data_IF_359981223748
#
_entry.id   IF_359981223748
#
_cell.length_a   1.000
_cell.length_b   1.000
_cell.length_c   1.000
_cell.angle_alpha   90.00
_cell.angle_beta   90.00
_cell.angle_gamma   90.00
#
_symmetry.space_group_name_H-M   'P 1'
#
loop_
_entity.id
_entity.type
_entity.pdbx_description
1 polymer ?
#
# COMPACT_ATOMS: atom_id res chain seq x y z
N UNK A 1 -13.85 -3.43 -22.71
CA UNK A 1 -12.65 -2.83 -22.23
C UNK A 1 -11.28 -2.18 -22.18
N UNK A 2 -10.76 -3.28 -22.71
CA UNK A 2 -9.69 -3.36 -23.63
C UNK A 2 -8.44 -3.38 -22.64
N UNK A 3 -8.37 -3.62 -21.11
CA UNK A 3 -7.79 -3.59 -20.13
C UNK A 3 -6.69 -4.76 -20.82
N UNK A 4 -5.47 -4.64 -19.82
CA UNK A 4 -4.54 -5.74 -20.09
C UNK A 4 -4.23 -5.87 -18.79
N UNK A 5 -3.14 -7.40 -18.54
CA UNK A 5 -3.10 -7.44 -17.02
C UNK A 5 -1.37 -6.43 -17.53
N UNK A 6 -1.29 -5.66 -15.87
CA UNK A 6 -0.10 -4.91 -15.90
C UNK A 6 0.71 -5.65 -14.86
N UNK A 7 0.17 -5.94 -13.75
CA UNK A 7 0.98 -6.35 -12.86
C UNK A 7 -0.01 -7.58 -11.90
N UNK A 8 0.61 -8.14 -11.46
CA UNK A 8 0.32 -9.65 -9.87
C UNK A 8 1.15 -10.14 -9.67
N UNK A 9 0.36 -10.91 -8.31
CA UNK A 9 1.36 -10.50 -7.09
C UNK A 9 0.48 -11.82 -6.45
N UNK A 10 1.11 -13.04 -6.60
CA UNK A 10 0.30 -14.14 -5.68
C UNK A 10 0.68 -14.68 -4.10
N UNK A 11 0.42 -15.45 -3.79
CA UNK A 11 0.17 -15.84 -2.39
C UNK A 11 1.39 -16.25 -1.92
N UNK A 12 2.53 -16.54 -2.41
CA UNK A 12 4.08 -16.53 -2.16
C UNK A 12 4.55 -15.01 -2.32
N UNK A 13 3.85 -14.15 -2.48
CA UNK A 13 4.89 -12.94 -2.75
C UNK A 13 4.30 -11.72 -1.65
N UNK A 14 2.94 -11.56 -1.40
CA UNK A 14 1.88 -11.41 -0.65
C UNK A 14 1.75 -12.27 0.70
N UNK A 15 2.67 -12.77 1.54
CA UNK A 15 2.61 -13.57 2.83
C UNK A 15 2.88 -13.09 4.02
N UNK A 16 1.67 -12.70 5.06
CA UNK A 16 2.31 -12.52 6.36
C UNK A 16 1.93 -13.71 6.94
N UNK A 17 2.59 -14.28 8.35
CA UNK A 17 2.80 -15.35 9.18
C UNK A 17 1.24 -15.81 9.22
N UNK A 18 0.24 -14.83 9.16
CA UNK A 18 -1.29 -15.18 9.36
C UNK A 18 -1.99 -15.45 8.21
N UNK A 19 -2.25 -14.91 7.15
CA UNK A 19 -2.77 -14.12 6.03
C UNK A 19 -2.48 -13.91 4.81
N UNK A 20 -2.85 -14.22 3.50
CA UNK A 20 -2.52 -13.80 1.76
C UNK A 20 -3.53 -13.37 1.58
N UNK A 21 -3.06 -13.03 0.32
CA UNK A 21 -4.03 -12.29 -1.16
C UNK A 21 -3.27 -12.70 -2.08
N UNK A 22 -4.33 -12.33 -3.18
CA UNK A 22 -3.86 -12.79 -4.44
C UNK A 22 -4.26 -11.26 -4.70
N UNK A 23 -3.35 -11.06 -6.02
CA UNK A 23 -3.62 -9.25 -6.61
C UNK A 23 -3.34 -9.34 -8.24
N UNK A 24 -4.21 -8.71 -9.16
CA UNK A 24 -4.17 -8.94 -10.50
C UNK A 24 -4.65 -7.29 -10.36
N UNK A 25 -3.71 -6.46 -10.98
CA UNK A 25 -3.37 -5.10 -11.60
C UNK A 25 -4.18 -4.89 -13.16
N UNK A 26 -5.22 -4.76 -13.24
CA UNK A 26 -5.42 -4.55 -15.02
C UNK A 26 -5.28 -2.72 -14.96
N UNK A 27 -4.72 -2.72 -16.46
CA UNK A 27 -4.59 -1.24 -16.75
C UNK A 27 -4.94 -0.74 -18.02
N UNK A 28 -5.92 0.33 -18.24
CA UNK A 28 -6.19 0.76 -19.41
C UNK A 28 -5.29 0.80 -20.85
N UNK A 29 -5.74 0.52 -22.00
CA UNK A 29 -4.64 0.62 -23.18
C UNK A 29 -3.89 1.68 -23.18
N UNK A 30 -3.31 2.48 -22.44
CA UNK A 30 -3.17 3.67 -22.14
C UNK A 30 -2.41 3.97 -20.49
N UNK A 31 -2.43 2.56 -19.92
CA UNK A 31 -2.06 3.04 -18.70
C UNK A 31 -2.22 3.97 -17.39
N UNK A 32 -3.40 4.88 -17.62
CA UNK A 32 -3.70 5.75 -16.91
C UNK A 32 -4.42 4.74 -16.03
N UNK A 33 -5.71 4.33 -16.35
CA UNK A 33 -6.49 3.78 -14.84
C UNK A 33 -5.64 2.16 -14.54
N UNK A 34 -5.42 2.13 -13.48
CA UNK A 34 -4.85 1.06 -13.10
C UNK A 34 -6.12 0.75 -11.98
N UNK A 35 -6.40 -0.75 -12.00
CA UNK A 35 -7.03 -1.24 -11.06
C UNK A 35 -7.11 -2.60 -10.53
N UNK A 36 -6.17 -2.64 -9.29
CA UNK A 36 -5.94 -3.82 -8.23
C UNK A 36 -7.32 -4.61 -8.21
N UNK A 37 -7.42 -5.73 -8.55
CA UNK A 37 -8.32 -6.39 -7.96
C UNK A 37 -7.77 -7.39 -7.06
N UNK A 38 -8.21 -7.77 -6.15
CA UNK A 38 -7.46 -8.68 -4.95
C UNK A 38 -8.87 -9.85 -4.71
N UNK A 39 -8.34 -10.89 -4.63
CA UNK A 39 -9.46 -12.39 -4.00
C UNK A 39 -8.51 -12.76 -2.83
N UNK A 40 -9.30 -13.44 -2.04
CA UNK A 40 -8.66 -13.76 -0.63
C UNK A 40 -8.02 -15.24 -0.40
N UNK A 41 -6.40 -15.21 -0.76
CA UNK A 41 -6.01 -16.80 -0.08
C UNK A 41 -6.00 -17.66 0.80
N UNK A 42 -6.02 -18.23 0.54
CA UNK A 42 -5.70 -19.43 1.77
C UNK A 42 -4.45 -19.20 3.05
N UNK A 43 -5.12 -18.60 4.12
CA UNK A 43 -3.94 -18.57 5.37
C UNK A 43 -4.34 -19.10 6.73
N UNK A 44 -3.66 -19.07 7.38
CA UNK A 44 -4.21 -19.49 8.96
C UNK A 44 -5.04 -18.94 9.91
N UNK A 45 -5.34 -17.73 8.88
CA UNK A 45 -6.31 -16.82 9.39
C UNK A 45 -6.95 -16.62 8.41
N UNK A 46 -8.30 -15.60 8.67
CA UNK A 46 -8.74 -14.96 7.83
C UNK A 46 -8.57 -14.02 7.14
N UNK A 47 -8.69 -14.18 5.98
CA UNK A 47 -7.56 -12.96 4.89
C UNK A 47 -9.02 -11.37 5.31
N UNK A 48 -8.14 -10.30 5.45
CA UNK A 48 -8.88 -8.94 5.42
C UNK A 48 -9.93 -9.13 3.68
N UNK A 49 -9.55 -9.63 2.75
CA UNK A 49 -10.57 -9.20 1.86
C UNK A 49 -11.64 -10.30 1.86
N UNK A 50 -11.43 -11.29 2.42
CA UNK A 50 -13.05 -12.39 3.42
C UNK A 50 -13.29 -11.24 4.72
N UNK A 51 -12.76 -10.46 5.01
CA UNK A 51 -13.72 -10.18 6.29
C UNK A 51 -14.06 -9.04 5.80
N UNK A 52 -13.64 -8.09 4.67
CA UNK A 52 -14.10 -6.94 3.20
C UNK A 52 -15.45 -7.61 3.09
N UNK A 53 -15.39 -9.08 2.03
CA UNK A 53 -16.09 -9.82 1.36
C UNK A 53 -17.63 -9.71 2.75
N UNK A 54 -17.32 -10.10 3.72
CA UNK A 54 -18.39 -10.81 4.70
C UNK A 54 -19.13 -9.46 5.13
N UNK A 55 -18.38 -8.27 5.41
CA UNK A 55 -19.00 -7.06 6.34
C UNK A 55 -20.06 -6.46 4.38
N UNK A 56 -19.27 -6.20 3.48
CA UNK A 56 -19.49 -5.41 2.65
C UNK A 56 -20.77 -6.61 1.80
N UNK A 57 -20.83 -7.74 2.27
CA UNK A 57 -21.81 -9.26 1.72
C UNK A 57 -21.63 -8.79 0.13
N UNK A 58 -20.46 -9.00 -0.43
CA UNK A 58 -20.13 -9.11 -1.92
C UNK A 58 -18.92 -8.45 -2.26
N UNK A 59 -18.94 -8.52 -3.48
CA UNK A 59 -17.50 -7.81 -3.98
C UNK A 59 -17.60 -6.43 -4.53
N UNK A 60 -16.96 -5.67 -4.16
CA UNK A 60 -16.88 -3.77 -4.17
C UNK A 60 -15.71 -3.37 -4.08
N UNK A 61 -14.94 -2.14 -4.26
CA UNK A 61 -14.68 -1.21 -4.23
C UNK A 61 -13.74 -1.15 -2.52
N UNK A 62 -12.71 -1.34 -2.54
CA UNK A 62 -12.03 -1.48 -0.96
C UNK A 62 -11.55 -0.10 -0.76
N UNK A 63 -11.02 0.61 -1.57
CA UNK A 63 -9.97 1.78 -1.24
C UNK A 63 -9.91 2.18 -3.07
N UNK A 64 -9.82 3.59 -2.63
CA UNK A 64 -9.26 4.82 -3.39
C UNK A 64 -7.91 5.49 -3.20
N UNK A 65 -7.17 5.17 -3.98
CA UNK A 65 -5.44 5.97 -3.64
C UNK A 65 -5.92 7.14 -4.64
N UNK A 66 -5.74 8.23 -3.37
CA UNK A 66 -5.46 9.64 -4.01
C UNK A 66 -4.17 9.89 -4.19
N UNK A 67 -3.58 10.53 -5.49
CA UNK A 67 -1.84 11.27 -5.74
C UNK A 67 -1.96 12.25 -5.09
N UNK A 68 -1.11 12.68 -4.56
CA UNK A 68 -0.36 14.19 -4.03
C UNK A 68 0.57 14.31 -4.59
N UNK A 69 1.53 15.66 -4.58
CA UNK A 69 3.14 16.13 -5.22
C UNK A 69 3.60 16.27 -3.57
N UNK A 70 2.94 16.58 -2.56
CA UNK A 70 3.56 16.58 -1.26
C UNK A 70 2.46 16.07 -0.12
N UNK A 71 2.88 14.35 0.40
CA UNK A 71 2.61 13.64 0.94
C UNK A 71 2.35 14.46 2.67
N UNK A 72 3.88 14.90 2.70
CA UNK A 72 3.69 15.50 4.28
C UNK A 72 2.79 16.54 4.56
N UNK A 73 2.71 17.86 4.01
CA UNK A 73 1.69 18.39 4.02
C UNK A 73 0.27 17.78 3.74
N UNK A 74 -0.13 16.71 2.76
CA UNK A 74 -1.20 16.36 2.90
C UNK A 74 -1.42 15.63 4.24
N UNK A 75 -0.97 15.28 4.74
CA UNK A 75 -1.26 13.96 5.35
C UNK A 75 -1.43 14.79 6.35
N UNK A 76 -0.27 15.41 7.13
CA UNK A 76 -0.46 16.85 8.55
C UNK A 76 -1.51 17.42 8.29
N UNK A 77 -1.97 17.77 7.39
CA UNK A 77 -3.67 18.19 7.06
C UNK A 77 -4.78 17.96 7.21
N UNK A 78 -4.64 16.15 6.71
CA UNK A 78 -5.64 15.32 7.00
C UNK A 78 -6.08 14.90 8.67
N UNK A 79 -4.73 15.06 8.98
CA UNK A 79 -4.85 14.04 10.74
C UNK A 79 -5.17 15.54 11.69
N UNK A 80 -4.58 16.96 11.22
CA UNK A 80 -5.19 18.24 11.98
C UNK A 80 -6.98 18.24 11.26
N UNK A 81 -7.27 17.84 10.50
CA UNK A 81 -8.92 17.42 10.60
C UNK A 81 -9.27 16.53 10.87
N UNK A 82 -9.06 15.77 11.67
CA UNK A 82 -9.49 14.70 11.91
C UNK A 82 -9.61 13.34 11.26
N UNK A 83 -9.07 13.06 9.84
CA UNK A 83 -8.82 11.85 9.74
C UNK A 83 -7.77 10.78 10.55
N UNK A 84 -8.01 10.01 10.42
CA UNK A 84 -7.71 8.73 10.68
C UNK A 84 -6.69 8.17 10.31
N UNK A 85 -6.08 7.59 10.64
CA UNK A 85 -4.87 6.81 9.93
C UNK A 85 -4.35 5.44 10.83
N UNK A 86 -4.22 3.81 9.96
CA UNK A 86 -3.33 2.92 10.75
C UNK A 86 -1.64 3.75 10.95
N UNK A 87 -1.49 2.60 12.03
CA UNK A 87 -0.43 3.04 12.66
C UNK A 87 0.73 2.25 12.34
N UNK A 88 2.20 2.56 12.43
CA UNK A 88 3.04 1.74 11.36
C UNK A 88 4.29 1.19 12.96
N UNK A 89 4.55 0.44 13.00
CA UNK A 89 5.16 -0.03 14.29
C UNK A 89 6.95 0.44 13.87
N UNK A 90 7.50 0.96 15.18
CA UNK A 90 8.92 1.47 14.64
C UNK A 90 9.86 1.11 14.19
N UNK A 91 9.98 -0.39 14.18
CA UNK A 91 10.79 -1.42 13.54
C UNK A 91 10.72 -1.48 12.23
N UNK A 92 9.53 -1.04 11.66
CA UNK A 92 9.46 -1.03 10.31
C UNK A 92 10.74 0.06 9.67
N UNK A 93 10.71 1.61 10.49
CA UNK A 93 11.07 2.62 9.94
C UNK A 93 12.76 2.10 10.05
N UNK A 94 12.86 1.22 12.04
CA UNK A 94 14.71 0.71 11.42
C UNK A 94 14.92 -0.09 10.22
N UNK A 95 13.97 -1.45 10.18
CA UNK A 95 14.25 -2.07 8.51
C UNK A 95 14.12 -1.31 7.63
N UNK A 96 13.62 -0.58 7.29
CA UNK A 96 13.44 0.23 6.20
C UNK A 96 14.60 1.01 5.93
N UNK A 97 15.23 1.78 7.35
CA UNK A 97 16.79 2.16 6.68
C UNK A 97 17.46 1.68 6.63
N UNK A 98 18.12 0.24 6.83
CA UNK A 98 18.51 -1.01 6.38
C UNK A 98 18.45 -0.90 4.83
N UNK A 99 17.24 -1.88 4.54
CA UNK A 99 16.99 -1.68 3.17
C UNK A 99 17.31 -0.50 2.11
N UNK A 100 17.23 0.82 2.56
CA UNK A 100 17.12 1.84 1.66
C UNK A 100 18.92 2.41 1.30
N UNK A 101 19.95 1.80 2.71
CA UNK A 101 21.40 1.95 2.59
C UNK A 101 21.82 1.05 1.83
N UNK A 102 21.40 -0.10 1.99
CA UNK A 102 21.59 -1.29 1.45
C UNK A 102 21.93 -1.56 -0.17
N UNK A 103 20.41 -0.57 -0.57
CA UNK A 103 20.21 -0.50 -2.06
C UNK A 103 21.02 1.20 -2.97
N UNK A 104 21.36 2.09 -1.44
CA UNK A 104 22.24 3.07 -1.50
C UNK A 104 20.60 4.25 -2.55
N UNK A 105 19.90 4.17 -2.20
CA UNK A 105 18.53 4.81 -2.56
C UNK A 105 18.09 5.83 -1.33
N UNK A 106 18.13 7.27 -2.11
CA UNK A 106 18.21 8.26 -1.34
C UNK A 106 16.73 8.77 -1.37
N UNK A 107 15.84 9.31 -0.46
CA UNK A 107 14.52 9.91 0.20
C UNK A 107 15.06 11.46 -0.25
N UNK A 108 13.76 11.85 -0.82
CA UNK A 108 13.84 13.64 -1.36
C UNK A 108 13.19 13.85 0.13
N UNK A 109 12.37 13.28 0.75
CA UNK A 109 11.44 13.29 1.81
C UNK A 109 12.55 13.50 3.30
N UNK A 110 12.46 14.03 4.37
CA UNK A 110 13.20 13.79 5.23
C UNK A 110 12.33 12.37 6.17
N UNK A 111 13.25 11.69 6.59
CA UNK A 111 13.12 10.08 7.17
C UNK A 111 12.15 10.30 8.28
N UNK A 112 12.35 11.51 9.45
CA UNK A 112 12.39 11.27 10.38
C UNK A 112 11.05 11.60 10.31
N UNK A 113 10.62 12.68 9.14
CA UNK A 113 9.36 13.60 9.37
C UNK A 113 8.13 12.21 8.77
N UNK A 114 8.94 11.26 7.88
CA UNK A 114 7.86 10.48 7.11
C UNK A 114 7.76 9.14 8.09
N UNK A 115 8.52 9.09 9.41
CA UNK A 115 8.20 8.16 10.61
C UNK A 115 7.46 8.71 11.05
N UNK A 116 7.79 9.94 11.96
CA UNK A 116 6.16 10.95 12.66
C UNK A 116 5.37 10.99 12.12
N UNK A 117 4.79 10.65 10.60
CA UNK A 117 3.52 10.70 10.26
C UNK A 117 3.01 9.14 9.83
N UNK A 118 4.06 7.85 10.23
CA UNK A 118 3.39 6.84 10.30
C UNK A 118 3.31 5.86 8.45
N UNK A 119 4.54 7.09 7.56
CA UNK A 119 4.25 6.97 5.95
C UNK A 119 5.13 5.77 5.81
N UNK A 120 4.08 4.90 4.90
CA UNK A 120 4.90 3.41 4.45
C UNK A 120 5.50 4.40 3.16
N UNK A 121 7.25 3.32 3.07
CA UNK A 121 8.31 3.83 1.84
C UNK A 121 8.07 2.47 1.09
N UNK A 122 8.10 2.06 0.24
CA UNK A 122 8.12 0.99 -1.05
C UNK A 122 9.08 1.80 -2.31
N UNK A 123 10.12 0.88 -2.39
CA UNK A 123 11.10 1.00 -4.03
C UNK A 123 11.31 -0.07 -5.30
N UNK A 124 11.93 0.40 -6.27
CA UNK A 124 12.63 -0.41 -6.89
C UNK A 124 13.34 0.19 -7.95
N UNK A 125 13.80 -0.40 -9.00
CA UNK A 125 14.92 0.24 -9.58
C UNK A 125 14.78 1.40 -9.99
N UNK A 126 13.49 1.81 -10.29
CA UNK A 126 13.12 2.80 -10.63
C UNK A 126 12.22 4.18 -9.56
N UNK A 127 12.42 3.80 -9.13
CA UNK A 127 12.10 5.06 -7.93
C UNK A 127 11.51 4.76 -6.62
N UNK A 128 10.78 5.02 -5.92
CA UNK A 128 9.98 5.02 -4.94
C UNK A 128 8.90 5.48 -4.42
N UNK A 129 7.60 4.69 -3.72
CA UNK A 129 6.74 5.12 -3.58
C UNK A 129 6.42 5.34 -1.65
N UNK A 130 5.43 6.40 -2.04
CA UNK A 130 5.06 6.82 -0.50
C UNK A 130 3.57 6.57 -0.42
N UNK A 131 3.14 5.66 0.93
CA UNK A 131 1.49 5.70 1.04
C UNK A 131 1.21 5.38 2.13
N UNK A 132 -0.18 6.04 2.50
CA UNK A 132 -0.67 5.58 3.88
C UNK A 132 -2.31 5.58 3.97
N UNK A 133 -2.57 4.25 4.38
CA UNK A 133 -4.28 3.93 4.45
C UNK A 133 -5.03 4.31 5.68
N UNK A 134 -5.92 5.52 5.29
CA UNK A 134 -7.20 4.85 6.78
C UNK A 134 -7.53 4.39 7.03
N UNK A 135 -7.91 4.43 8.42
CA UNK A 135 -8.70 3.22 9.00
C UNK A 135 -10.50 3.05 8.45
#
# INVERSE_FOLDING_TARGET
LGFHRFWSVDDKDICTEFSALKSIVMASPNDIVKMPINEPAKGKKQSQIEEYVDFYNGAGVQHIALRTNNIIDAITNLKARGTEFIKVPETYYEDMKIRLKRQGLVLDEDFETLKSLDILIDFDENGYLLQLFTK
#
